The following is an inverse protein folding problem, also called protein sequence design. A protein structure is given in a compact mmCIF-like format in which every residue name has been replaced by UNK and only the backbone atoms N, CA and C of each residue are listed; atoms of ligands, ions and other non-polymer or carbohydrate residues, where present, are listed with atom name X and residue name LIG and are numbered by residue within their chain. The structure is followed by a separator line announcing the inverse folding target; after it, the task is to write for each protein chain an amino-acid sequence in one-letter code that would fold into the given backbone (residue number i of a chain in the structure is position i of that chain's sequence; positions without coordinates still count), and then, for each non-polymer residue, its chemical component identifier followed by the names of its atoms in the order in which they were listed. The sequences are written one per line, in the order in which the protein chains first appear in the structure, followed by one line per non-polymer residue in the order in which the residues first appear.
data_IF_354238709377
#
_entry.id   IF_354238709377
#
_cell.length_a   1.000
_cell.length_b   1.000
_cell.length_c   1.000
_cell.angle_alpha   90.00
_cell.angle_beta   90.00
_cell.angle_gamma   90.00
#
_symmetry.space_group_name_H-M   'P 1'
#
loop_
_entity.id
_entity.type
_entity.pdbx_description
1 polymer ?
#
# COMPACT_ATOMS: atom_id res chain seq x y z
N UNK A 1 11.02 -3.23 -8.32
CA UNK A 1 12.08 -2.56 -8.46
C UNK A 1 11.04 -0.90 -8.73
N UNK A 2 10.54 -1.21 -9.55
CA UNK A 2 10.09 0.22 -10.72
C UNK A 2 8.49 0.43 -9.72
N UNK A 3 8.05 -0.64 -9.05
CA UNK A 3 6.53 -0.77 -8.81
C UNK A 3 7.01 -0.36 -7.21
N UNK A 4 8.33 -0.48 -6.80
CA UNK A 4 9.04 -0.43 -5.14
C UNK A 4 9.42 1.18 -5.01
N UNK A 5 9.63 1.76 -5.92
CA UNK A 5 9.86 3.49 -6.22
C UNK A 5 9.08 4.00 -6.47
N UNK A 6 7.54 3.40 -7.17
CA UNK A 6 6.39 3.74 -6.87
C UNK A 6 5.77 3.84 -5.95
N UNK A 7 5.74 2.68 -5.15
CA UNK A 7 5.42 2.92 -4.12
C UNK A 7 5.91 3.27 -2.99
N UNK A 8 7.07 4.11 -2.81
CA UNK A 8 7.73 5.18 -1.88
C UNK A 8 7.57 5.95 -2.18
N UNK A 9 7.88 6.94 -3.34
CA UNK A 9 7.46 8.13 -4.01
C UNK A 9 6.03 8.55 -4.00
N UNK A 10 4.78 7.74 -3.49
CA UNK A 10 3.74 7.78 -3.33
C UNK A 10 3.85 7.66 -1.72
N UNK A 11 4.15 6.26 -1.03
CA UNK A 11 4.27 6.71 0.60
C UNK A 11 4.78 7.93 1.60
N UNK A 12 5.71 8.59 0.65
CA UNK A 12 6.31 9.28 1.61
C UNK A 12 5.61 10.70 1.46
N UNK A 13 5.21 11.74 0.73
CA UNK A 13 4.68 12.83 1.05
C UNK A 13 3.73 13.09 2.18
N UNK A 14 2.78 12.59 2.73
CA UNK A 14 1.95 12.51 3.32
C UNK A 14 2.45 12.35 5.14
N UNK A 15 3.09 10.96 5.34
CA UNK A 15 3.78 11.45 6.62
C UNK A 15 4.43 12.51 6.38
N UNK A 16 5.40 12.69 6.09
CA UNK A 16 5.99 14.09 6.06
C UNK A 16 5.82 15.17 5.79
N UNK A 17 4.62 15.66 5.06
CA UNK A 17 3.35 16.51 5.42
C UNK A 17 3.03 16.51 7.08
N UNK A 18 2.47 15.80 7.64
CA UNK A 18 2.38 15.42 9.22
C UNK A 18 3.07 15.85 9.60
N UNK A 19 4.85 15.21 9.90
CA UNK A 19 6.01 15.40 10.50
C UNK A 19 6.20 16.92 10.84
N UNK A 20 5.92 17.77 9.61
CA UNK A 20 5.97 19.11 9.64
C UNK A 20 5.43 19.80 10.37
N UNK A 21 5.30 19.44 11.49
CA UNK A 21 4.25 20.10 12.40
C UNK A 21 4.56 21.44 12.36
N UNK A 22 6.17 21.78 13.15
CA UNK A 22 6.56 22.81 13.53
C UNK A 22 6.52 24.06 12.04
N UNK A 23 6.34 23.34 10.98
CA UNK A 23 6.34 24.54 10.11
C UNK A 23 4.69 24.86 9.57
N UNK A 24 3.77 24.26 10.32
CA UNK A 24 2.64 24.83 9.77
C UNK A 24 2.10 25.35 11.32
N UNK A 25 2.74 25.25 12.60
CA UNK A 25 2.55 26.02 13.61
C UNK A 25 3.33 27.14 13.10
N UNK A 26 4.42 27.40 12.59
CA UNK A 26 4.82 28.09 12.16
C UNK A 26 3.80 29.70 10.69
N UNK A 27 3.53 28.74 10.26
CA UNK A 27 2.64 29.18 9.23
C UNK A 27 1.51 30.49 9.48
N UNK A 28 0.73 29.33 10.75
CA UNK A 28 -0.29 29.62 11.13
C UNK A 28 -0.10 30.96 12.25
N UNK A 29 0.73 30.89 12.46
CA UNK A 29 1.30 32.22 13.63
C UNK A 29 0.67 33.76 13.82
N UNK A 30 0.09 33.80 14.90
CA UNK A 30 -0.06 34.99 14.73
C UNK A 30 1.04 36.49 14.75
N UNK A 31 0.67 36.76 12.96
CA UNK A 31 1.79 37.81 12.99
C UNK A 31 2.06 39.40 13.73
N UNK A 32 1.29 39.39 14.45
CA UNK A 32 1.38 40.22 15.77
C UNK A 32 1.84 40.56 17.01
N UNK A 33 2.25 39.20 17.07
CA UNK A 33 2.37 39.02 18.54
C UNK A 33 4.21 38.74 18.50
N UNK A 34 5.13 39.66 19.09
CA UNK A 34 6.67 39.81 19.34
C UNK A 34 7.18 38.49 19.61
N UNK A 35 6.61 37.60 20.64
CA UNK A 35 6.84 36.26 21.24
C UNK A 35 6.52 35.09 20.59
N UNK A 36 6.84 34.13 19.89
CA UNK A 36 5.92 33.12 19.47
C UNK A 36 5.58 32.31 20.61
N UNK A 37 4.78 32.51 21.50
CA UNK A 37 4.52 31.85 22.97
C UNK A 37 3.70 30.87 22.81
N UNK A 38 4.06 29.92 22.77
CA UNK A 38 3.94 28.61 22.46
C UNK A 38 3.09 27.86 23.50
N UNK A 39 2.56 28.89 24.25
CA UNK A 39 1.27 29.02 25.55
C UNK A 39 -0.29 29.31 24.29
N UNK A 40 0.04 30.45 23.71
CA UNK A 40 -1.31 31.25 23.21
C UNK A 40 -1.13 30.90 21.23
N UNK A 41 -1.47 29.42 21.52
CA UNK A 41 -1.78 28.86 19.73
C UNK A 41 -3.06 29.59 19.65
N UNK A 42 -2.79 30.07 17.86
CA UNK A 42 -3.89 30.74 17.24
C UNK A 42 -5.03 29.38 16.91
N UNK A 43 -6.08 29.73 16.56
CA UNK A 43 -7.16 28.61 16.49
C UNK A 43 -7.15 27.90 15.28
N UNK A 44 -6.17 28.42 14.51
CA UNK A 44 -5.59 27.98 12.84
C UNK A 44 -4.86 26.73 13.27
N UNK A 45 -3.68 26.47 14.09
CA UNK A 45 -2.58 26.19 14.73
C UNK A 45 -3.34 24.94 15.37
N UNK A 46 -4.36 25.20 16.37
CA UNK A 46 -5.09 24.34 17.01
C UNK A 46 -6.06 23.10 16.04
N UNK A 47 -6.38 23.81 15.45
CA UNK A 47 -7.97 22.89 14.17
C UNK A 47 -7.43 22.54 13.42
N UNK A 48 -6.25 22.74 12.80
CA UNK A 48 -5.25 22.46 10.65
C UNK A 48 -5.63 20.96 11.21
N UNK A 49 -4.36 20.22 12.24
CA UNK A 49 -4.79 19.12 11.91
C UNK A 49 -5.89 18.26 12.05
N UNK A 50 -6.65 18.50 13.16
CA UNK A 50 -7.94 18.00 13.09
C UNK A 50 -8.58 18.41 11.51
N UNK A 51 -8.74 19.52 11.24
CA UNK A 51 -9.45 19.81 9.73
C UNK A 51 -9.01 19.23 8.50
N UNK A 52 -7.63 19.02 8.34
CA UNK A 52 -6.56 18.16 7.52
C UNK A 52 -7.65 16.78 7.43
N UNK A 53 -7.16 15.98 8.60
CA UNK A 53 -7.81 14.85 8.62
C UNK A 53 -9.09 14.97 8.26
N UNK A 54 -10.27 15.38 8.48
CA UNK A 54 -11.54 15.55 8.28
C UNK A 54 -11.52 15.24 6.33
N UNK A 55 -11.20 16.44 6.02
CA UNK A 55 -10.72 16.59 4.41
C UNK A 55 -10.06 15.66 3.97
N UNK A 56 -8.97 14.67 4.54
CA UNK A 56 -8.58 13.60 3.91
C UNK A 56 -9.21 12.58 3.62
N UNK A 57 -9.97 11.94 5.10
CA UNK A 57 -10.66 11.06 5.02
C UNK A 57 -11.78 10.78 4.08
N UNK A 58 -12.76 11.92 4.51
CA UNK A 58 -13.94 12.26 3.98
C UNK A 58 -14.33 11.77 2.81
N UNK A 59 -13.97 12.73 2.08
CA UNK A 59 -13.96 12.74 0.38
C UNK A 59 -13.13 11.42 -0.45
N UNK A 60 -12.11 10.58 0.47
CA UNK A 60 -11.56 9.09 0.40
C UNK A 60 -12.77 8.11 0.10
N UNK A 61 -13.59 8.39 0.96
CA UNK A 61 -15.20 7.26 1.63
C UNK A 61 -15.82 7.74 0.39
N UNK A 62 -16.15 8.73 -0.12
CA UNK A 62 -17.11 8.98 -1.32
C UNK A 62 -16.36 8.76 -2.54
N UNK A 63 -15.32 8.97 -2.41
CA UNK A 63 -14.04 8.54 -3.93
C UNK A 63 -14.21 7.16 -4.12
N UNK A 64 -14.05 6.08 -2.96
CA UNK A 64 -14.10 4.33 -2.75
C UNK A 64 -15.66 4.27 -3.20
N UNK A 65 -16.80 4.99 -2.61
CA UNK A 65 -18.26 4.55 -2.87
C UNK A 65 -18.04 4.83 -4.87
N UNK A 66 -17.83 6.26 -5.20
CA UNK A 66 -18.06 6.42 -6.43
C UNK A 66 -16.96 4.95 -7.34
N UNK A 67 -15.77 4.72 -6.88
CA UNK A 67 -15.05 3.88 -7.90
C UNK A 67 -15.48 2.53 -7.86
N UNK A 68 -16.18 2.21 -6.76
CA UNK A 68 -16.50 1.16 -6.70
C UNK A 68 -17.79 0.63 -7.73
N UNK A 69 -18.55 1.70 -7.56
CA UNK A 69 -19.59 1.67 -8.87
C UNK A 69 -19.33 1.82 -9.91
N UNK A 70 -18.21 3.29 -10.42
CA UNK A 70 -17.97 2.99 -11.79
C UNK A 70 -16.54 3.10 -12.19
N UNK A 71 -15.46 2.27 -11.45
CA UNK A 71 -14.58 2.14 -11.82
C UNK A 71 -14.37 1.06 -12.77
N UNK A 72 -15.13 0.02 -12.80
CA UNK A 72 -15.17 -0.77 -13.92
C UNK A 72 -15.31 -0.59 -15.15
N UNK A 73 -15.49 1.11 -15.69
CA UNK A 73 -15.56 1.40 -17.09
C UNK A 73 -14.54 1.85 -17.09
N UNK A 74 -13.33 2.23 -16.71
CA UNK A 74 -12.02 3.01 -17.04
C UNK A 74 -11.06 2.43 -16.92
N UNK A 75 -10.11 2.08 -18.20
CA UNK A 75 -9.17 1.16 -17.95
C UNK A 75 -7.69 1.37 -17.13
N UNK A 76 -7.31 1.04 -16.02
CA UNK A 76 -5.79 1.03 -15.21
C UNK A 76 -4.39 2.05 -15.98
N UNK A 77 -4.35 1.97 -17.01
CA UNK A 77 -3.26 2.71 -17.29
C UNK A 77 -3.96 4.18 -17.28
N UNK A 78 -4.87 4.18 -17.63
CA UNK A 78 -5.00 5.91 -18.13
C UNK A 78 -5.13 6.39 -16.67
N UNK A 79 -5.49 5.72 -15.71
CA UNK A 79 -5.55 6.05 -14.27
C UNK A 79 -4.16 6.62 -13.68
N UNK A 80 -3.03 5.36 -13.85
CA UNK A 80 -1.86 5.66 -13.37
C UNK A 80 -1.05 6.90 -13.54
N UNK A 81 -0.77 6.77 -15.21
CA UNK A 81 0.23 8.07 -15.34
C UNK A 81 -0.64 9.46 -14.65
N UNK A 82 -1.94 10.03 -15.59
CA UNK A 82 -2.38 11.00 -14.87
C UNK A 82 -2.31 11.19 -13.38
N UNK A 83 -2.52 10.80 -12.79
CA UNK A 83 -2.42 10.18 -11.31
C UNK A 83 -1.18 10.98 -10.67
N UNK A 84 -0.22 10.46 -11.23
CA UNK A 84 1.22 10.22 -11.12
C UNK A 84 1.82 11.73 -11.00
N UNK A 85 1.65 12.32 -12.37
CA UNK A 85 1.06 13.52 -13.45
C UNK A 85 0.63 14.92 -11.71
N UNK A 86 -0.26 14.33 -11.60
CA UNK A 86 -1.55 15.28 -10.70
C UNK A 86 -0.46 15.26 -9.20
N UNK A 87 0.06 14.69 -8.54
CA UNK A 87 0.28 14.15 -7.31
C UNK A 87 2.27 14.95 -7.28
N UNK A 88 2.81 14.62 -8.42
CA UNK A 88 4.32 15.67 -8.68
C UNK A 88 3.69 17.10 -8.53
N UNK A 89 2.73 16.95 -9.57
CA UNK A 89 2.66 18.85 -9.30
C UNK A 89 2.06 19.59 -8.10
N UNK A 90 1.20 18.72 -7.16
CA UNK A 90 0.44 19.19 -5.59
C UNK A 90 1.84 19.32 -4.88
N UNK A 91 2.88 18.05 -5.15
CA UNK A 91 4.23 17.78 -4.22
C UNK A 91 4.71 19.01 -4.68
N UNK A 92 5.07 19.81 -5.48
CA UNK A 92 5.95 20.71 -6.26
C UNK A 92 5.30 22.24 -5.53
N UNK A 93 3.60 22.14 -6.02
CA UNK A 93 3.11 23.52 -5.13
C UNK A 93 3.28 23.76 -3.88
N UNK A 94 3.47 22.06 -3.21
CA UNK A 94 3.25 22.86 -1.74
C UNK A 94 5.14 23.36 -1.47
N UNK A 95 6.10 22.50 -1.68
CA UNK A 95 7.96 23.30 -2.13
C UNK A 95 7.61 24.81 -2.33
N UNK A 96 6.60 24.92 -3.47
CA UNK A 96 6.45 27.11 -3.64
C UNK A 96 5.90 27.83 -2.43
N UNK A 97 4.87 27.13 -1.93
CA UNK A 97 4.45 27.75 -0.98
C UNK A 97 5.11 28.08 0.21
N UNK A 98 6.19 26.60 0.34
CA UNK A 98 6.88 26.81 1.69
C UNK A 98 7.85 28.03 1.59
N UNK A 99 7.78 28.71 0.36
CA UNK A 99 8.80 30.04 0.25
C UNK A 99 8.01 31.27 0.34
N UNK A 100 6.93 31.01 -0.10
CA UNK A 100 5.69 32.18 -0.35
C UNK A 100 5.20 33.12 1.37
N UNK A 101 5.29 34.67 1.01
CA UNK A 101 4.92 34.90 2.46
C UNK A 101 3.26 34.56 2.52
N UNK A 102 2.31 34.43 3.36
CA UNK A 102 1.26 33.86 3.66
C UNK A 102 0.70 34.80 5.07
N UNK A 103 1.54 35.33 5.50
CA UNK A 103 1.13 36.18 6.49
C UNK A 103 -0.45 36.94 6.44
N UNK A 104 -0.62 37.84 5.20
CA UNK A 104 -2.13 38.47 5.29
C UNK A 104 -2.78 37.87 4.56
N UNK A 105 -2.72 36.39 3.88
CA UNK A 105 -3.86 35.65 3.74
C UNK A 105 -3.96 34.09 4.34
N UNK A 106 -3.59 33.67 5.21
CA UNK A 106 -3.66 32.80 6.04
C UNK A 106 -4.37 31.97 5.83
N UNK A 107 -6.07 32.37 5.66
CA UNK A 107 -7.30 31.53 5.87
C UNK A 107 -7.38 31.08 4.52
N UNK A 108 -6.92 31.87 3.51
CA UNK A 108 -7.21 31.57 1.84
C UNK A 108 -6.02 30.57 1.57
N UNK A 109 -4.80 30.83 2.08
CA UNK A 109 -3.74 29.06 2.27
C UNK A 109 -4.11 28.50 2.57
N UNK A 110 -4.86 28.08 3.93
CA UNK A 110 -5.48 26.88 4.66
C UNK A 110 -6.05 26.20 3.87
N UNK A 111 -7.62 26.89 2.52
CA UNK A 111 -8.68 26.14 2.15
C UNK A 111 -7.37 25.65 0.73
N UNK A 112 -6.30 26.26 0.37
CA UNK A 112 -5.52 25.78 -0.58
C UNK A 112 -4.90 24.41 -0.42
N UNK A 113 -4.79 24.55 0.64
CA UNK A 113 -3.56 23.70 1.33
C UNK A 113 -4.57 22.05 1.32
N UNK A 114 -5.41 22.76 2.17
CA UNK A 114 -6.51 21.54 2.58
C UNK A 114 -6.88 20.44 1.39
N UNK A 115 -7.20 21.39 0.14
CA UNK A 115 -7.51 21.34 -0.77
C UNK A 115 -7.04 20.24 -1.99
N UNK A 116 -5.05 20.67 -1.51
CA UNK A 116 -4.64 20.00 -2.49
C UNK A 116 -4.52 18.38 -1.77
N UNK A 117 -4.08 18.67 -0.20
CA UNK A 117 -4.21 17.83 0.28
C UNK A 117 -5.44 16.57 0.13
N UNK A 118 -6.62 16.86 0.27
CA UNK A 118 -7.40 15.82 -0.24
C UNK A 118 -7.56 15.19 -1.56
N UNK A 119 -6.96 16.55 -2.76
CA UNK A 119 -6.78 15.91 -3.97
C UNK A 119 -5.96 14.66 -4.29
N UNK A 120 -4.72 15.05 -3.48
CA UNK A 120 -3.44 13.75 -3.01
C UNK A 120 -4.00 12.85 -2.20
N UNK A 121 -4.70 12.42 -1.59
CA UNK A 121 -5.50 11.31 -0.54
C UNK A 121 -6.27 10.63 -0.91
N UNK A 122 -7.29 11.24 -2.05
CA UNK A 122 -8.10 10.54 -2.83
C UNK A 122 -7.30 10.10 -3.85
N UNK A 123 -6.44 10.46 -4.59
CA UNK A 123 -5.80 9.45 -6.10
C UNK A 123 -4.92 8.61 -5.73
N UNK A 124 -4.32 8.82 -4.27
CA UNK A 124 -3.50 7.59 -3.25
C UNK A 124 -4.16 6.74 -2.89
N UNK A 125 -5.28 6.37 -2.39
CA UNK A 125 -6.58 5.07 -2.10
C UNK A 125 -6.14 3.89 -2.75
N UNK A 126 -6.32 4.19 -4.41
CA UNK A 126 -6.43 2.97 -4.60
C UNK A 126 -5.33 2.04 -4.86
N UNK A 127 -4.23 2.31 -5.55
CA UNK A 127 -2.99 1.76 -5.14
C UNK A 127 -2.31 1.35 -3.84
N UNK A 128 -2.60 2.62 -3.23
CA UNK A 128 -1.66 2.18 -1.47
C UNK A 128 -2.95 1.56 -0.69
N UNK A 129 -4.61 1.50 -0.84
CA UNK A 129 -4.91 -0.03 -0.59
C UNK A 129 -4.89 -1.38 -0.89
N UNK A 130 -4.43 -1.41 -1.55
CA UNK A 130 -3.92 -2.43 -1.91
C UNK A 130 -2.46 -3.15 -2.14
N UNK A 131 -1.50 -1.99 -1.89
CA UNK A 131 0.18 -1.97 -1.38
C UNK A 131 -0.14 -2.00 -0.07
N UNK A 132 -0.75 -0.75 0.95
CA UNK A 132 -0.27 -1.05 1.96
C UNK A 132 -1.24 -2.00 2.96
N UNK A 133 -2.09 -2.72 2.13
CA UNK A 133 -3.00 -4.02 2.87
C UNK A 133 -2.55 -4.98 2.93
N UNK A 134 -1.20 -5.23 1.76
CA UNK A 134 -0.35 -6.62 1.14
C UNK A 134 0.90 -6.16 2.45
N UNK A 135 1.45 -5.19 2.44
CA UNK A 135 2.41 -5.17 3.16
C UNK A 135 2.03 -5.29 4.78
N UNK A 136 0.75 -4.66 5.41
CA UNK A 136 0.18 -5.07 6.53
C UNK A 136 0.06 -6.56 6.94
N UNK A 137 -0.54 -6.94 5.98
CA UNK A 137 -1.31 -8.34 5.93
C UNK A 137 0.63 -9.50 6.02
N UNK A 138 1.26 -9.09 4.87
CA UNK A 138 2.52 -9.61 4.87
C UNK A 138 3.56 -9.05 6.69
N UNK A 139 3.46 -8.38 7.04
CA UNK A 139 3.85 -8.25 8.64
C UNK A 139 3.17 -9.21 9.39
N UNK A 140 1.33 -9.44 9.38
CA UNK A 140 1.00 -10.05 9.91
C UNK A 140 1.31 -11.85 10.03
N UNK A 141 1.74 -11.86 8.92
CA UNK A 141 2.44 -13.44 8.51
C UNK A 141 3.33 -13.80 9.03
N UNK A 142 4.26 -12.66 8.73
CA UNK A 142 5.66 -12.70 9.53
C UNK A 142 5.78 -12.81 11.20
N UNK A 143 5.30 -11.99 11.79
CA UNK A 143 4.86 -11.87 12.57
C UNK A 143 4.11 -13.18 13.40
N UNK A 144 3.33 -14.11 13.32
CA UNK A 144 2.79 -15.05 13.51
C UNK A 144 3.26 -16.48 13.21
N UNK A 145 4.84 -15.92 11.92
CA UNK A 145 5.91 -17.35 11.88
C UNK A 145 6.67 -17.56 12.67
N UNK A 146 6.81 -18.85 12.56
CA UNK A 146 8.24 -19.43 13.83
C UNK A 146 8.03 -20.97 12.99
N UNK A 147 9.44 -21.39 13.96
CA UNK A 147 10.17 -22.42 13.41
C UNK A 147 9.59 -23.89 13.60
N UNK A 148 8.19 -23.84 13.11
CA UNK A 148 7.01 -25.28 13.17
C UNK A 148 7.22 -26.02 12.29
N UNK A 149 8.24 -26.27 11.20
CA UNK A 149 8.38 -27.54 10.17
C UNK A 149 9.51 -28.16 10.53
N UNK A 150 8.92 -29.91 10.77
CA UNK A 150 10.20 -30.33 11.48
C UNK A 150 10.36 -31.57 10.12
N UNK A 151 11.34 -32.52 10.81
CA UNK A 151 12.07 -33.46 9.43
C UNK A 151 10.15 -34.48 9.19
N UNK A 152 9.78 -34.90 10.55
CA UNK A 152 8.17 -35.68 10.52
C UNK A 152 6.94 -34.80 9.89
N UNK A 153 6.98 -33.94 9.50
CA UNK A 153 5.91 -32.49 9.52
C UNK A 153 5.87 -32.05 8.29
N UNK A 154 7.42 -32.30 7.68
CA UNK A 154 7.83 -31.68 6.17
C UNK A 154 6.96 -32.14 4.57
N UNK A 155 6.31 -32.94 4.55
CA UNK A 155 5.47 -33.31 3.55
C UNK A 155 3.99 -32.57 3.53
N UNK A 156 3.51 -32.93 5.04
CA UNK A 156 2.12 -31.85 5.76
C UNK A 156 2.45 -30.61 5.30
N UNK A 157 3.78 -29.92 5.88
CA UNK A 157 3.57 -28.63 5.53
C UNK A 157 3.69 -28.30 4.23
N UNK A 158 4.37 -29.20 3.00
CA UNK A 158 5.13 -29.15 1.64
C UNK A 158 3.57 -28.81 1.01
N UNK A 159 2.77 -30.06 1.18
CA UNK A 159 1.52 -30.13 1.19
C UNK A 159 -0.18 -28.91 1.25
N UNK A 160 0.18 -28.85 2.51
CA UNK A 160 -0.43 -27.33 2.70
C UNK A 160 0.13 -25.99 1.88
N UNK A 161 0.72 -25.93 1.70
CA UNK A 161 1.93 -25.05 1.38
C UNK A 161 0.93 -24.83 -0.68
N UNK A 162 1.51 -25.79 -1.44
CA UNK A 162 1.04 -26.10 -2.27
C UNK A 162 -0.59 -26.00 -2.87
N UNK A 163 -1.25 -26.64 -1.72
CA UNK A 163 -2.86 -26.57 -1.66
C UNK A 163 -3.16 -24.74 -1.51
N UNK A 164 -2.54 -24.47 -0.11
CA UNK A 164 -3.16 -22.60 -0.67
C UNK A 164 -2.33 -21.55 -1.53
N UNK A 165 -1.28 -21.69 -2.21
CA UNK A 165 -0.78 -21.37 -3.45
C UNK A 165 -1.96 -21.57 -4.67
N UNK A 166 -2.18 -22.67 -4.89
CA UNK A 166 -3.50 -23.61 -5.75
C UNK A 166 -4.44 -23.02 -5.58
N UNK A 167 -5.17 -22.74 -4.50
CA UNK A 167 -6.49 -22.44 -4.24
C UNK A 167 -6.41 -20.69 -4.52
N UNK A 168 -5.98 -19.82 -3.38
CA UNK A 168 -5.87 -18.63 -3.77
C UNK A 168 -5.78 -18.32 -4.70
N UNK A 169 -4.74 -18.76 -5.72
CA UNK A 169 -4.59 -18.60 -7.01
C UNK A 169 -5.93 -18.87 -8.21
N UNK A 170 -6.54 -19.70 -7.86
CA UNK A 170 -7.65 -19.97 -8.58
C UNK A 170 -8.42 -19.14 -8.39
N UNK A 171 -8.64 -18.46 -7.19
CA UNK A 171 -9.70 -17.80 -6.53
C UNK A 171 -9.58 -15.96 -7.06
N UNK A 172 -8.17 -15.82 -7.33
CA UNK A 172 -7.79 -14.41 -8.04
C UNK A 172 -8.54 -14.35 -9.22
N UNK A 173 -8.81 -15.41 -10.22
CA UNK A 173 -8.73 -15.62 -11.46
C UNK A 173 -10.02 -15.55 -11.63
N UNK A 174 -11.14 -15.82 -10.77
CA UNK A 174 -12.50 -15.58 -10.91
C UNK A 174 -13.15 -14.32 -10.21
N UNK A 175 -12.12 -13.83 -9.69
CA UNK A 175 -12.33 -11.81 -9.48
C UNK A 175 -11.90 -11.15 -10.15
N UNK A 176 -12.76 -9.86 -10.70
CA UNK A 176 -12.82 -9.14 -11.78
C UNK A 176 -11.69 -8.51 -12.29
N UNK A 177 -11.08 -9.23 -12.67
CA UNK A 177 -9.67 -8.45 -13.63
C UNK A 177 -9.73 -8.04 -14.65
N UNK A 178 -11.02 -7.65 -15.69
CA UNK A 178 -11.20 -6.95 -16.81
C UNK A 178 -12.84 -7.01 -17.90
N UNK A 179 -12.99 -6.25 -18.10
CA UNK A 179 -14.33 -5.73 -18.53
C UNK A 179 -14.51 -6.42 -19.92
N UNK A 180 -13.85 -7.42 -20.34
CA UNK A 180 -13.51 -8.52 -21.93
C UNK A 180 -13.99 -10.10 -21.65
N UNK A 181 -14.30 -10.44 -20.71
CA UNK A 181 -13.56 -11.73 -20.09
C UNK A 181 -15.24 -12.67 -20.08
N UNK A 182 -15.21 -13.41 -20.59
CA UNK A 182 -16.39 -14.89 -20.57
C UNK A 182 -16.50 -15.80 -19.77
N UNK A 183 -15.32 -15.73 -18.65
CA UNK A 183 -15.15 -16.39 -17.35
C UNK A 183 -16.31 -16.45 -16.38
N UNK A 184 -17.10 -17.38 -15.95
CA UNK A 184 -18.10 -17.34 -14.74
C UNK A 184 -17.63 -16.32 -13.76
N UNK A 185 -18.10 -14.99 -13.37
CA UNK A 185 -17.74 -14.26 -12.17
C UNK A 185 -18.12 -14.79 -11.11
N UNK A 186 -17.49 -15.50 -9.84
CA UNK A 186 -17.48 -15.83 -8.71
C UNK A 186 -17.52 -14.62 -7.50
N UNK A 187 -16.94 -13.62 -7.88
CA UNK A 187 -16.40 -12.35 -6.99
C UNK A 187 -16.53 -11.20 -7.78
N UNK A 188 -17.93 -10.69 -7.62
CA UNK A 188 -18.13 -9.54 -8.58
C UNK A 188 -17.74 -8.07 -8.09
N UNK A 189 -17.36 -7.85 -6.28
CA UNK A 189 -17.07 -6.67 -5.69
C UNK A 189 -15.78 -6.96 -5.52
N UNK A 190 -15.11 -5.40 -5.48
CA UNK A 190 -14.22 -5.08 -5.37
C UNK A 190 -13.66 -5.36 -4.05
N UNK A 191 -14.20 -5.53 -3.17
CA UNK A 191 -14.27 -5.95 -1.42
C UNK A 191 -13.59 -7.18 -0.92
N UNK A 192 -14.03 -7.96 -1.63
CA UNK A 192 -13.85 -9.56 -1.76
C UNK A 192 -12.71 -9.36 -2.32
N UNK A 193 -12.68 -8.99 -3.12
CA UNK A 193 -10.78 -9.57 -4.19
C UNK A 193 -9.81 -8.98 -2.83
N UNK A 194 -10.43 -7.53 -2.58
CA UNK A 194 -9.08 -7.34 -1.42
C UNK A 194 -8.94 -8.32 -0.19
N UNK A 195 -10.21 -8.67 0.16
CA UNK A 195 -10.19 -9.91 1.23
C UNK A 195 -9.50 -11.18 0.72
N UNK A 196 -9.14 -11.38 -0.28
CA UNK A 196 -8.99 -12.76 -0.76
C UNK A 196 -7.30 -12.38 -1.04
N UNK A 197 -6.81 -11.19 -1.42
CA UNK A 197 -5.60 -10.32 -1.60
C UNK A 197 -5.33 -10.39 -0.54
N UNK A 198 -5.22 -10.06 0.93
CA UNK A 198 -4.96 -9.42 2.06
C UNK A 198 -4.52 -11.20 2.87
N UNK A 199 -5.89 -11.85 2.29
CA UNK A 199 -5.63 -13.22 3.69
C UNK A 199 -4.63 -13.80 2.34
N UNK A 200 -4.25 -13.59 1.28
CA UNK A 200 -3.33 -14.71 0.63
C UNK A 200 -2.00 -14.32 1.09
N UNK A 201 -1.73 -12.69 1.13
CA UNK A 201 -0.54 -12.40 1.39
C UNK A 201 -0.30 -13.01 3.18
N UNK A 202 -0.99 -12.97 4.19
CA UNK A 202 -0.94 -13.57 5.10
C UNK A 202 -0.17 -15.02 5.10
N UNK A 203 -0.82 -15.70 4.49
CA UNK A 203 -0.29 -17.34 4.65
C UNK A 203 0.83 -17.48 3.65
N UNK A 204 1.02 -16.73 2.99
CA UNK A 204 2.21 -16.96 1.57
C UNK A 204 3.62 -16.17 2.91
N UNK A 205 3.17 -15.32 3.52
CA UNK A 205 4.52 -14.25 4.37
C UNK A 205 4.22 -15.58 5.37
N UNK A 206 3.59 -16.26 6.15
CA UNK A 206 3.80 -17.00 7.34
C UNK A 206 4.32 -18.35 6.45
N UNK A 207 4.42 -19.03 5.77
CA UNK A 207 5.10 -20.31 5.20
C UNK A 207 6.15 -20.10 4.65
N UNK A 208 6.43 -18.83 3.73
CA UNK A 208 8.27 -18.97 3.47
C UNK A 208 8.85 -17.98 4.61
N UNK A 209 8.02 -17.65 5.83
CA UNK A 209 9.30 -17.22 6.94
C UNK A 209 9.57 -18.37 7.57
N UNK A 210 8.24 -19.15 7.91
CA UNK A 210 8.12 -21.00 8.62
C UNK A 210 9.10 -21.63 8.24
N UNK A 211 9.58 -21.96 6.82
CA UNK A 211 10.13 -22.83 6.50
C UNK A 211 11.60 -21.83 6.21
N UNK A 212 12.07 -20.50 5.92
CA UNK A 212 13.29 -19.98 6.95
C UNK A 212 13.86 -20.44 7.92
N UNK A 213 13.00 -19.97 8.68
CA UNK A 213 13.23 -20.63 10.41
C UNK A 213 13.48 -21.85 10.91
N UNK A 214 12.78 -22.66 9.81
CA UNK A 214 12.93 -24.14 10.26
C UNK A 214 14.38 -24.96 9.30
N UNK A 215 15.09 -24.01 8.17
CA UNK A 215 15.90 -24.82 7.79
C UNK A 215 17.17 -25.16 8.46
N UNK A 216 17.15 -24.66 10.05
CA UNK A 216 17.79 -25.04 11.19
C UNK A 216 17.38 -26.54 11.37
N UNK A 217 15.76 -27.10 11.56
CA UNK A 217 15.81 -28.03 12.05
C UNK A 217 15.53 -29.38 10.54
N UNK A 218 15.98 -28.96 9.91
CA UNK A 218 15.79 -30.05 8.60
C UNK A 218 17.39 -30.28 7.61
N UNK A 219 18.37 -29.07 8.58
CA UNK A 219 20.02 -29.40 7.64
C UNK A 219 20.69 -29.89 9.23
N UNK A 220 21.59 -30.63 9.02
CA UNK A 220 22.87 -30.46 9.65
C UNK A 220 23.36 -29.47 10.31
N UNK A 221 23.93 -28.68 11.41
CA UNK A 221 24.40 -28.20 11.91
C UNK A 221 25.28 -27.11 11.13
N UNK A 222 26.17 -28.36 10.56
CA UNK A 222 27.29 -27.70 9.48
C UNK A 222 27.09 -27.33 8.37
N UNK A 223 25.49 -27.51 7.47
CA UNK A 223 25.32 -27.05 6.72
C UNK A 223 23.80 -25.99 6.49
N UNK A 224 23.96 -25.49 7.27
CA UNK A 224 22.88 -24.50 7.83
C UNK A 224 22.40 -23.79 6.20
N UNK A 225 23.83 -22.96 6.24
CA UNK A 225 24.16 -21.74 5.52
C UNK A 225 23.91 -22.04 3.85
N UNK A 226 24.54 -23.37 3.98
CA UNK A 226 24.46 -24.01 2.55
C UNK A 226 22.67 -24.44 2.03
N UNK A 227 21.80 -24.80 3.28
CA UNK A 227 20.64 -25.42 2.95
C UNK A 227 19.53 -23.94 3.05
N UNK A 228 19.75 -22.86 3.84
CA UNK A 228 19.57 -21.59 3.39
C UNK A 228 19.33 -21.25 1.77
N UNK A 229 20.82 -20.81 1.15
CA UNK A 229 21.45 -20.41 0.23
C UNK A 229 20.64 -21.56 -1.12
N UNK A 230 20.84 -22.86 -1.40
CA UNK A 230 19.72 -23.64 -2.29
C UNK A 230 18.26 -23.24 -1.49
N UNK A 231 17.35 -22.95 -0.44
CA UNK A 231 16.36 -23.03 -0.50
C UNK A 231 15.89 -21.25 -1.20
N UNK A 232 16.74 -20.55 -1.08
CA UNK A 232 16.49 -19.17 -1.81
C UNK A 232 16.57 -19.05 -3.29
N UNK A 233 17.98 -19.74 -3.58
CA UNK A 233 17.97 -19.78 -5.03
C UNK A 233 16.73 -20.42 -5.71
N UNK A 234 16.33 -21.90 -4.83
CA UNK A 234 15.82 -22.58 -5.79
C UNK A 234 13.79 -21.73 -6.05
N UNK A 235 13.37 -20.74 -4.73
CA UNK A 235 12.43 -20.21 -4.55
C UNK A 235 12.19 -18.97 -5.29
N UNK A 236 13.55 -18.39 -5.89
CA UNK A 236 13.21 -17.66 -7.19
C UNK A 236 13.29 -18.04 -8.23
N UNK A 237 13.73 -19.26 -8.18
CA UNK A 237 13.65 -19.55 -9.76
C UNK A 237 12.33 -20.56 -10.02
N UNK A 238 11.84 -21.02 -9.17
CA UNK A 238 10.12 -20.87 -9.42
C UNK A 238 9.19 -19.99 -9.59
N UNK A 239 9.54 -18.99 -8.63
CA UNK A 239 9.03 -17.93 -8.84
C UNK A 239 8.78 -17.04 -10.45
N UNK A 240 10.16 -16.99 -10.93
CA UNK A 240 10.64 -16.83 -12.34
C UNK A 240 9.34 -17.66 -13.30
N UNK A 241 9.76 -18.66 -13.12
CA UNK A 241 8.70 -19.86 -14.09
C UNK A 241 7.40 -19.16 -14.03
N UNK A 242 6.81 -19.95 -12.57
CA UNK A 242 5.28 -19.46 -12.31
C UNK A 242 4.91 -17.91 -12.91
N UNK A 243 5.66 -16.95 -12.97
CA UNK A 243 5.42 -15.86 -13.60
C UNK A 243 5.24 -15.56 -15.13
N UNK A 244 5.97 -16.58 -15.80
CA UNK A 244 6.06 -16.41 -16.88
C UNK A 244 4.41 -17.60 -17.48
N UNK A 245 4.55 -18.86 -16.40
CA UNK A 245 3.03 -19.22 -16.90
C UNK A 245 2.14 -18.56 -16.79
N UNK A 246 1.54 -17.47 -15.82
CA UNK A 246 1.07 -16.60 -15.30
C UNK A 246 0.55 -16.18 -16.83
N UNK A 247 1.59 -15.06 -17.06
CA UNK A 247 1.55 -14.51 -19.25
C UNK A 247 1.19 -15.13 -19.71
N UNK A 248 2.02 -16.62 -19.93
CA UNK A 248 1.59 -17.34 -20.86
C UNK A 248 -0.46 -17.70 -20.82
N UNK A 249 -0.64 -17.77 -19.41
CA UNK A 249 -2.01 -18.21 -19.74
C UNK A 249 -2.63 -16.94 -19.75
N UNK A 250 -2.19 -16.03 -19.66
CA UNK A 250 -3.20 -14.94 -19.58
C UNK A 250 -2.94 -14.25 -21.38
N UNK A 251 -2.31 -14.92 -21.81
CA UNK A 251 -2.20 -14.86 -23.60
C UNK A 251 -3.35 -15.42 -24.21
N UNK A 252 -3.54 -16.42 -23.35
CA UNK A 252 -4.50 -18.36 -23.54
C UNK A 252 -5.85 -17.89 -23.65
N UNK A 253 -6.37 -16.87 -22.60
CA UNK A 253 -7.90 -16.90 -21.68
C UNK A 253 -8.13 -15.18 -21.93
#
# INVERSE_FOLDING_TARGET
MLFFFFGMGVALPGPLFSRAQDYWEYKFRDPSSDHADQRNRTELQIRFITWKYYFDIGPCLIALAATSMFGHKVGTRVKIIPSLAIICAMNLGYCIFCNINTDSWQREFLYVTLAMSTITSVKYFRPVCTHILSDAASLVGRIFSGPYITKRNRYLALLTNIATVGSFGILLLFCRTSPKRNSPLLFPHDWEYMCILGLHQVFFHFFIVSMILSVRNLVKPNQVEMGFLIMTSISEVLAMFMGFLAKLWMSIV
#
